data_IF_286315547008
#
_entry.id   IF_286315547008
#
_cell.length_a   1.000
_cell.length_b   1.000
_cell.length_c   1.000
_cell.angle_alpha   90.00
_cell.angle_beta   90.00
_cell.angle_gamma   90.00
#
_symmetry.space_group_name_H-M   'P 1'
#
loop_
_entity.id
_entity.type
_entity.pdbx_description
1 polymer ?
#
# COMPACT_ATOMS: atom_id res chain seq x y z
N UNK A 1 -5.24 7.89 4.54
CA UNK A 1 -4.55 7.37 5.82
C UNK A 1 -4.63 8.44 6.94
N UNK A 2 -4.93 9.51 6.55
CA UNK A 2 -4.98 9.68 8.37
C UNK A 2 -6.28 9.92 9.29
N UNK A 3 -7.42 10.04 8.14
CA UNK A 3 -8.55 9.67 8.59
C UNK A 3 -9.18 8.45 8.71
N UNK A 4 -8.09 7.12 8.98
CA UNK A 4 -8.51 5.91 9.49
C UNK A 4 -7.77 5.81 10.35
N UNK A 5 -6.42 6.94 10.72
CA UNK A 5 -5.76 7.28 11.64
C UNK A 5 -6.33 7.49 12.79
N UNK A 6 -7.29 8.61 12.69
CA UNK A 6 -8.23 9.08 13.58
C UNK A 6 -9.09 7.95 14.38
N UNK A 7 -10.22 7.80 13.20
CA UNK A 7 -11.02 6.76 13.43
C UNK A 7 -10.47 5.16 14.07
N UNK A 8 -9.17 4.92 14.05
CA UNK A 8 -9.08 3.65 14.86
C UNK A 8 -7.72 3.64 15.08
N UNK A 9 -7.17 2.05 16.05
CA UNK A 9 -5.90 2.65 16.84
C UNK A 9 -4.52 2.50 15.43
N UNK A 10 -4.47 2.90 14.49
CA UNK A 10 -3.73 2.35 13.34
C UNK A 10 -2.66 3.36 13.51
N UNK A 11 -1.44 2.89 13.44
CA UNK A 11 -0.25 4.06 13.33
C UNK A 11 -0.15 3.94 12.20
N UNK A 12 -0.22 5.40 11.36
CA UNK A 12 0.68 5.87 9.78
C UNK A 12 2.41 6.17 10.23
N UNK A 13 2.85 5.22 9.55
CA UNK A 13 4.14 5.80 9.07
C UNK A 13 4.74 6.25 7.15
N UNK A 14 5.28 7.05 7.03
CA UNK A 14 5.60 7.73 5.38
C UNK A 14 6.76 7.57 5.62
N UNK A 15 6.99 6.90 4.47
CA UNK A 15 8.68 6.84 4.18
C UNK A 15 8.40 7.49 2.46
N UNK A 16 9.35 8.55 2.33
CA UNK A 16 9.02 8.88 0.92
C UNK A 16 10.36 8.50 -0.01
N UNK A 17 10.09 8.03 -0.92
CA UNK A 17 11.56 7.61 -1.76
C UNK A 17 12.22 9.03 -2.53
N UNK A 18 13.12 9.04 -2.09
CA UNK A 18 13.70 9.90 -2.71
C UNK A 18 15.31 9.49 -3.51
N UNK A 19 15.47 10.50 -4.62
CA UNK A 19 16.57 10.62 -5.45
C UNK A 19 15.69 10.20 -6.81
N UNK A 20 16.58 9.04 -7.46
CA UNK A 20 15.85 8.70 -8.66
C UNK A 20 14.90 7.86 -9.26
N UNK A 21 13.86 7.69 -9.84
CA UNK A 21 12.49 7.40 -9.56
C UNK A 21 12.34 6.07 -10.53
N UNK A 22 13.07 4.79 -9.76
CA UNK A 22 13.20 3.42 -10.38
C UNK A 22 12.75 1.97 -9.34
N UNK A 23 12.51 1.24 -9.96
CA UNK A 23 12.03 0.34 -9.37
C UNK A 23 13.02 -0.48 -7.86
N UNK A 24 14.63 -0.36 -8.66
CA UNK A 24 15.53 -0.45 -7.60
C UNK A 24 16.51 0.28 -6.37
N UNK A 25 15.46 1.99 -6.55
CA UNK A 25 15.62 2.76 -6.05
C UNK A 25 14.64 2.72 -4.79
N UNK A 26 13.53 2.23 -5.34
CA UNK A 26 12.07 2.72 -4.73
C UNK A 26 12.25 1.12 -3.30
N UNK A 27 12.41 0.03 -4.03
CA UNK A 27 12.75 -1.58 -3.15
C UNK A 27 13.39 -1.38 -1.54
N UNK A 28 14.98 -0.43 -0.91
CA UNK A 28 15.09 -0.36 -0.04
C UNK A 28 13.72 0.58 0.86
N UNK A 29 13.34 1.68 0.45
CA UNK A 29 12.64 1.86 1.12
C UNK A 29 11.33 1.25 1.19
N UNK A 30 10.67 0.79 0.55
CA UNK A 30 9.34 -0.93 0.69
C UNK A 30 10.06 -1.64 2.15
N UNK A 31 10.88 -1.86 1.82
CA UNK A 31 12.00 -2.69 3.11
C UNK A 31 11.80 -2.56 4.15
N UNK A 32 11.95 -1.13 4.63
CA UNK A 32 11.77 -0.46 5.66
C UNK A 32 10.49 -0.39 5.91
N UNK A 33 9.61 -0.55 5.09
CA UNK A 33 8.27 -0.64 5.49
C UNK A 33 7.57 -2.15 6.03
N UNK A 34 8.12 -3.04 5.43
CA UNK A 34 8.34 -4.30 5.85
C UNK A 34 9.05 -4.78 6.90
N UNK A 35 9.63 -4.44 7.17
CA UNK A 35 10.77 -4.19 8.62
C UNK A 35 10.11 -3.50 9.89
N UNK A 36 9.14 -2.77 9.39
CA UNK A 36 8.59 -2.47 10.80
C UNK A 36 7.05 -3.30 10.62
N UNK A 37 6.93 -4.30 10.50
CA UNK A 37 5.66 -4.66 10.44
C UNK A 37 4.30 -4.45 10.22
N UNK A 38 4.34 -3.36 9.14
CA UNK A 38 2.90 -2.95 8.43
C UNK A 38 2.05 -3.95 7.93
N UNK A 39 0.73 -3.45 8.27
CA UNK A 39 -0.38 -4.76 8.07
C UNK A 39 -0.67 -4.22 6.50
N UNK A 40 -0.69 -2.92 6.71
CA UNK A 40 -1.29 -2.18 5.06
C UNK A 40 0.10 -1.89 4.93
N UNK A 41 0.25 -1.55 3.55
CA UNK A 41 1.28 -0.36 2.61
C UNK A 41 0.50 -0.47 1.28
N UNK A 42 0.38 1.35 1.52
CA UNK A 42 0.20 2.28 0.42
C UNK A 42 1.34 2.47 -0.21
N UNK A 43 1.40 2.40 -1.87
CA UNK A 43 1.98 2.91 -2.71
C UNK A 43 1.47 3.64 -3.94
N UNK A 44 2.29 4.96 -3.99
CA UNK A 44 1.84 5.93 -4.94
C UNK A 44 3.25 5.78 -5.98
N UNK A 45 3.12 5.87 -7.53
CA UNK A 45 3.54 5.99 -8.21
C UNK A 45 4.76 5.41 -8.86
N UNK A 46 4.85 5.07 -10.54
CA UNK A 46 4.71 3.96 -10.66
C UNK A 46 5.98 2.89 -10.51
N UNK A 47 6.95 3.56 -10.22
CA UNK A 47 8.10 2.42 -9.46
C UNK A 47 8.08 1.64 -8.29
N UNK A 48 7.42 2.37 -7.06
CA UNK A 48 6.36 2.01 -5.78
C UNK A 48 5.62 0.98 -6.09
N UNK A 49 4.46 1.45 -6.76
CA UNK A 49 3.96 0.69 -7.38
C UNK A 49 4.12 -0.81 -7.91
N UNK A 50 5.13 -1.04 -8.72
CA UNK A 50 6.15 -1.78 -9.41
C UNK A 50 6.39 -3.52 -8.90
N UNK A 51 7.50 -2.27 -7.06
CA UNK A 51 8.16 -3.04 -6.19
C UNK A 51 6.79 -3.56 -5.29
N UNK A 52 6.15 -3.10 -5.06
CA UNK A 52 4.87 -3.37 -4.52
C UNK A 52 4.18 -4.57 -4.77
N UNK A 53 3.59 -4.18 -5.94
CA UNK A 53 2.92 -5.70 -6.47
C UNK A 53 3.80 -6.88 -6.88
N UNK A 54 5.55 -6.72 -6.90
CA UNK A 54 6.55 -7.79 -6.71
C UNK A 54 6.04 -8.55 -5.44
N UNK A 55 6.15 -7.82 -4.28
CA UNK A 55 6.02 -8.06 -2.75
C UNK A 55 5.04 -8.78 -2.45
N UNK A 56 3.76 -8.55 -3.18
CA UNK A 56 2.54 -8.94 -2.75
C UNK A 56 2.53 -10.75 -2.32
N UNK A 57 2.77 -10.93 -3.83
CA UNK A 57 2.71 -12.48 -3.54
C UNK A 57 3.92 -12.95 -2.65
N UNK A 58 4.81 -12.55 -1.97
CA UNK A 58 5.39 -13.00 -1.12
C UNK A 58 5.07 -12.97 0.35
N UNK A 59 4.26 -11.94 0.60
CA UNK A 59 3.40 -11.46 1.76
C UNK A 59 2.26 -11.55 1.83
N UNK A 60 1.37 -12.70 2.18
CA UNK A 60 -0.14 -12.70 1.40
C UNK A 60 -0.64 -11.95 3.32
N UNK A 61 -0.11 -11.86 4.31
CA UNK A 61 -0.17 -11.30 5.98
C UNK A 61 -0.15 -9.87 5.38
N UNK A 62 0.40 -9.42 4.81
CA UNK A 62 0.63 -7.92 4.29
C UNK A 62 -0.97 -7.34 3.35
N UNK A 63 -1.69 -6.26 3.65
CA UNK A 63 -2.38 -5.91 2.64
C UNK A 63 -1.68 -4.32 2.12
N UNK A 64 -2.06 -4.47 0.79
CA UNK A 64 -1.00 -3.24 -0.08
C UNK A 64 -2.37 -2.56 -0.75
N UNK A 65 -2.14 -1.41 -0.69
CA UNK A 65 -3.07 -0.31 -1.31
C UNK A 65 -2.46 0.18 -2.88
N UNK A 66 -2.48 0.08 -3.62
CA UNK A 66 -1.67 1.01 -5.05
C UNK A 66 -2.46 1.92 -5.74
N UNK A 67 -2.15 3.00 -5.66
CA UNK A 67 -2.44 4.33 -6.77
C UNK A 67 -1.49 4.20 -8.01
N UNK A 68 -2.88 3.72 -8.92
CA UNK A 68 -2.50 3.53 -10.19
C UNK A 68 -3.15 4.73 -10.68
N UNK A 69 -2.65 5.66 -11.73
CA UNK A 69 -3.43 6.60 -12.67
C UNK A 69 -3.68 6.23 -13.86
N UNK A 70 -2.71 4.88 -14.45
CA UNK A 70 -2.55 4.23 -15.87
C UNK A 70 -3.56 3.01 -16.08
N UNK A 71 -4.36 3.01 -17.16
CA UNK A 71 -4.86 1.62 -17.58
C UNK A 71 -3.99 0.43 -17.16
N UNK A 72 -2.80 0.21 -16.31
CA UNK A 72 -1.53 -0.55 -16.88
C UNK A 72 -1.87 -2.15 -15.77
N UNK A 73 -2.11 -2.67 -16.60
CA UNK A 73 -1.88 -4.65 -15.77
C UNK A 73 -3.28 -4.69 -15.19
N UNK A 74 -4.31 -5.34 -15.71
CA UNK A 74 -4.31 -6.61 -15.62
C UNK A 74 -3.69 -8.03 -15.71
N UNK A 75 -2.54 -7.42 -14.73
CA UNK A 75 -2.24 -8.47 -14.19
C UNK A 75 -2.71 -9.42 -13.17
N UNK A 76 -2.68 -10.85 -13.35
CA UNK A 76 -2.89 -11.51 -11.89
C UNK A 76 -2.45 -11.10 -11.00
N UNK A 77 -3.58 -10.18 -10.28
CA UNK A 77 -2.89 -9.47 -8.73
C UNK A 77 -2.89 -10.90 -7.70
N UNK A 78 -2.30 -10.80 -6.98
CA UNK A 78 -2.64 -11.66 -5.56
C UNK A 78 -3.81 -10.76 -4.96
N UNK A 79 -4.69 -11.43 -4.06
CA UNK A 79 -6.04 -11.25 -3.60
C UNK A 79 -5.59 -10.38 -2.52
N UNK A 80 -4.42 -10.09 -1.86
CA UNK A 80 -4.13 -8.98 -0.99
C UNK A 80 -3.93 -7.80 -1.56
N UNK A 81 -3.92 -7.60 -2.94
CA UNK A 81 -3.49 -5.77 -3.95
C UNK A 81 -5.30 -5.45 -3.87
N UNK A 82 -5.28 -4.18 -3.35
CA UNK A 82 -6.11 -3.11 -3.47
C UNK A 82 -5.64 -2.33 -4.44
N UNK A 83 -6.69 -1.90 -5.58
CA UNK A 83 -6.38 -0.52 -6.36
C UNK A 83 -7.15 0.53 -5.96
N UNK A 84 -6.38 2.17 -5.95
CA UNK A 84 -6.77 3.03 -5.67
C UNK A 84 -7.31 3.93 -6.81
N UNK A 85 -8.60 4.06 -7.19
CA UNK A 85 -8.35 5.04 -8.18
C UNK A 85 -7.67 6.67 -7.69
N UNK A 86 -7.20 7.65 -8.69
CA UNK A 86 -6.46 8.98 -7.74
C UNK A 86 -7.59 10.06 -8.46
N UNK A 87 -8.90 9.51 -7.59
CA UNK A 87 -10.46 9.97 -7.88
C UNK A 87 -10.59 10.71 -6.74
N UNK A 88 -12.20 11.36 -6.54
CA UNK A 88 -12.56 11.91 -5.33
C UNK A 88 -12.90 10.33 -4.35
N UNK A 89 -12.60 9.39 -4.70
CA UNK A 89 -13.28 8.31 -4.34
C UNK A 89 -11.23 7.60 -3.36
N UNK A 90 -10.60 7.99 -3.63
CA UNK A 90 -9.02 7.69 -3.26
C UNK A 90 -8.89 7.65 -1.80
N UNK A 91 -9.53 8.73 -0.94
CA UNK A 91 -9.89 9.09 0.81
C UNK A 91 -10.01 7.50 1.34
N UNK A 92 -11.51 6.97 0.80
CA UNK A 92 -12.05 6.20 1.26
C UNK A 92 -11.94 5.41 1.14
N UNK A 93 -11.14 4.64 -0.26
CA UNK A 93 -11.18 3.63 -0.50
C UNK A 93 -9.76 2.73 0.14
N UNK A 94 -8.56 3.99 0.94
CA UNK A 94 -7.28 4.13 1.64
C UNK A 94 -8.01 3.64 3.04
N UNK A 95 -8.98 4.61 3.40
CA UNK A 95 -9.07 4.38 4.81
C UNK A 95 -10.64 3.18 5.29
N UNK A 96 -10.92 2.38 4.07
CA UNK A 96 -11.79 1.45 4.17
C UNK A 96 -10.76 0.03 4.59
N UNK A 97 -9.86 0.30 3.42
CA UNK A 97 -8.43 -0.91 3.59
C UNK A 97 -7.71 -0.81 4.98
N UNK A 98 -8.32 0.11 5.36
CA UNK A 98 -7.16 0.16 7.15
C UNK A 98 -8.66 -0.18 7.82
N UNK A 99 -9.28 0.26 7.47
CA UNK A 99 -10.91 -0.32 8.66
C UNK A 99 -10.48 -1.34 8.40
N UNK A 100 -10.38 -2.05 7.52
CA UNK A 100 -10.42 -3.64 7.18
C UNK A 100 -9.51 -4.73 7.95
N UNK A 101 -8.34 -3.40 7.79
CA UNK A 101 -6.63 -4.57 8.25
C UNK A 101 -7.07 -4.53 9.97
N UNK A 102 -7.33 -3.58 10.11
CA UNK A 102 -7.73 -3.13 12.36
C UNK A 102 -8.48 -4.65 12.57
N UNK A 103 -9.91 -4.10 11.95
CA UNK A 103 -10.55 -5.32 12.44
C UNK A 103 -10.39 -7.04 12.52
N UNK A 104 -9.79 -7.03 11.35
CA UNK A 104 -8.91 -8.35 11.08
C UNK A 104 -7.66 -8.65 12.17
N UNK A 105 -7.37 -7.85 12.60
CA UNK A 105 -6.44 -7.55 13.73
C UNK A 105 -6.83 -7.83 15.21
N UNK A 106 -7.71 -7.38 15.42
CA UNK A 106 -8.67 -7.52 16.80
C UNK A 106 -9.47 -8.86 16.93
N UNK A 107 -9.79 -9.79 15.49
CA UNK A 107 -9.67 -10.98 16.06
C UNK A 107 -8.68 -12.20 16.45
#
# INVERSE_FOLDING_TARGET
MQKASLDTRARVTYVPVTGVQSVGNARPFFNSLMQRQCDVVLAVGTPQVRVTQAAAGKNPSVRFVVVDDASGAKAERPGNVTVAQPDGELEETVAEAIRRAVRAAEE
#
